data_IF_506949303518
#
_entry.id   IF_506949303518
#
_cell.length_a   1.000
_cell.length_b   1.000
_cell.length_c   1.000
_cell.angle_alpha   90.00
_cell.angle_beta   90.00
_cell.angle_gamma   90.00
#
_symmetry.space_group_name_H-M   'P 1'
#
loop_
_entity.id
_entity.type
_entity.pdbx_description
1 polymer ?
#
# COMPACT_ATOMS: atom_id res chain seq x y z
N UNK A 1 30.98 -10.71 -21.50
CA UNK A 1 29.31 -12.08 -21.07
C UNK A 1 29.68 -11.76 -20.17
N UNK A 2 29.15 -11.06 -19.05
CA UNK A 2 28.85 -11.49 -17.87
C UNK A 2 27.29 -10.96 -17.80
N UNK A 3 26.29 -11.36 -18.03
CA UNK A 3 24.97 -11.38 -18.08
C UNK A 3 24.06 -12.33 -16.70
N UNK A 4 24.46 -11.82 -15.44
CA UNK A 4 23.65 -12.37 -14.72
C UNK A 4 22.91 -11.01 -13.46
N UNK A 5 24.27 -10.58 -13.29
CA UNK A 5 24.02 -8.79 -12.44
C UNK A 5 22.92 -8.45 -12.77
N UNK A 6 21.64 -8.26 -11.67
CA UNK A 6 20.34 -7.42 -12.14
C UNK A 6 20.68 -6.12 -13.12
N UNK A 7 19.58 -6.04 -13.84
CA UNK A 7 19.49 -4.89 -14.38
C UNK A 7 19.58 -3.54 -13.49
N UNK A 8 19.61 -3.98 -12.48
CA UNK A 8 19.40 -2.73 -11.05
C UNK A 8 20.96 -2.85 -10.59
N UNK A 9 22.06 -3.72 -11.11
CA UNK A 9 22.93 -3.86 -10.68
C UNK A 9 23.88 -3.58 -11.06
N UNK A 10 23.59 -3.81 -13.16
CA UNK A 10 24.01 -2.80 -14.15
C UNK A 10 24.13 -1.63 -14.57
N UNK A 11 23.20 -0.82 -13.54
CA UNK A 11 23.35 0.36 -14.50
C UNK A 11 23.78 0.94 -13.19
N UNK A 12 24.74 1.97 -13.56
CA UNK A 12 25.68 2.90 -12.72
C UNK A 12 24.52 3.86 -12.09
N UNK A 13 24.04 4.25 -10.84
CA UNK A 13 23.40 5.08 -10.32
C UNK A 13 23.34 6.12 -10.31
N UNK A 14 22.44 7.12 -11.00
CA UNK A 14 22.62 8.91 -11.02
C UNK A 14 22.72 9.23 -9.85
N UNK A 15 23.72 9.98 -9.18
CA UNK A 15 23.85 11.02 -7.76
C UNK A 15 22.43 11.51 -7.35
N UNK A 16 22.44 12.82 -8.50
CA UNK A 16 21.63 13.95 -8.29
C UNK A 16 19.96 13.29 -7.85
N UNK A 17 19.46 12.27 -8.98
CA UNK A 17 18.13 11.50 -8.45
C UNK A 17 18.22 10.57 -6.95
N UNK A 18 19.26 9.89 -6.82
CA UNK A 18 19.48 9.31 -5.36
C UNK A 18 19.40 9.71 -4.44
N UNK A 19 20.01 11.40 -4.48
CA UNK A 19 19.81 12.28 -3.18
C UNK A 19 18.41 12.61 -3.37
N UNK A 20 17.89 12.89 -4.50
CA UNK A 20 16.48 13.71 -3.87
C UNK A 20 15.44 12.78 -3.61
N UNK A 21 15.71 11.78 -4.00
CA UNK A 21 14.58 9.88 -3.03
C UNK A 21 15.02 9.62 -1.80
N UNK A 22 16.44 9.81 -1.73
CA UNK A 22 17.07 9.13 -0.48
C UNK A 22 16.31 10.35 0.52
N UNK A 23 16.56 12.26 0.33
CA UNK A 23 15.80 12.68 0.95
C UNK A 23 14.28 12.79 0.88
N UNK A 24 13.59 12.26 0.06
CA UNK A 24 12.07 12.10 0.03
C UNK A 24 11.62 11.03 0.72
N UNK A 25 12.30 9.89 0.94
CA UNK A 25 11.87 8.47 1.36
C UNK A 25 12.29 8.77 2.60
N UNK A 26 13.41 9.24 3.55
CA UNK A 26 13.53 9.89 4.58
C UNK A 26 12.29 11.44 5.35
N UNK A 27 12.05 11.75 4.64
CA UNK A 27 11.15 12.69 5.22
C UNK A 27 9.53 11.61 5.20
N UNK A 28 9.91 11.12 4.77
CA UNK A 28 8.11 9.95 4.26
C UNK A 28 8.46 8.86 6.09
N UNK A 29 9.50 8.44 6.28
CA UNK A 29 10.01 7.68 7.13
C UNK A 29 9.67 8.06 8.24
N UNK A 30 9.99 9.55 8.75
CA UNK A 30 9.69 10.52 9.89
C UNK A 30 8.57 10.60 9.80
N UNK A 31 7.62 10.79 8.78
CA UNK A 31 5.77 11.78 9.02
C UNK A 31 5.34 10.32 9.16
N UNK A 32 5.77 8.22 9.11
CA UNK A 32 5.77 7.69 9.58
C UNK A 32 5.56 7.33 10.71
N UNK A 33 6.85 7.67 11.32
CA UNK A 33 7.43 7.26 12.57
C UNK A 33 6.52 8.34 13.48
N UNK A 34 6.54 9.68 13.11
CA UNK A 34 5.49 10.32 14.01
C UNK A 34 3.93 10.07 13.42
N UNK A 35 3.16 9.42 12.70
CA UNK A 35 2.32 8.78 13.07
C UNK A 35 1.67 7.35 13.51
N UNK A 36 3.01 6.39 13.82
CA UNK A 36 2.86 5.29 14.35
C UNK A 36 2.82 5.44 16.01
N UNK A 37 3.59 6.72 16.47
CA UNK A 37 3.78 7.29 17.53
C UNK A 37 2.55 8.08 18.09
N UNK A 38 1.43 9.10 16.88
CA UNK A 38 0.58 9.50 17.37
C UNK A 38 -0.95 8.41 17.30
N UNK A 39 -0.96 7.82 16.51
CA UNK A 39 -1.95 6.34 16.45
C UNK A 39 -1.61 4.86 16.63
N UNK A 40 -0.55 4.94 16.71
CA UNK A 40 -0.49 3.13 17.30
C UNK A 40 -1.01 2.38 16.29
N UNK A 41 -1.11 2.56 15.04
CA UNK A 41 -1.51 1.55 13.83
C UNK A 41 -0.57 1.10 13.69
N UNK A 42 -0.93 -0.08 13.49
CA UNK A 42 0.09 -1.30 12.18
C UNK A 42 0.79 -1.11 10.97
N UNK A 43 -0.67 -0.46 10.17
CA UNK A 43 -0.27 0.51 8.82
C UNK A 43 0.64 1.31 9.05
N UNK A 44 0.73 2.28 10.02
CA UNK A 44 2.49 3.06 9.87
C UNK A 44 3.50 2.42 10.16
N UNK A 45 3.28 1.46 10.85
CA UNK A 45 4.72 0.61 11.14
C UNK A 45 5.38 -0.09 9.67
N UNK A 46 4.23 -0.86 9.02
CA UNK A 46 4.72 -1.58 7.76
C UNK A 46 5.30 0.21 6.66
N UNK A 47 4.56 0.73 6.51
CA UNK A 47 4.73 2.35 5.77
C UNK A 47 6.51 3.00 6.27
N UNK A 48 6.69 2.78 7.77
CA UNK A 48 8.03 3.14 7.80
C UNK A 48 9.08 2.23 8.04
N UNK A 49 9.08 0.92 7.85
CA UNK A 49 9.75 -0.66 7.51
C UNK A 49 10.30 -0.28 6.48
N UNK A 50 9.05 0.01 5.19
CA UNK A 50 9.62 0.48 4.00
C UNK A 50 9.84 1.45 3.41
N UNK A 51 9.54 2.94 4.20
CA UNK A 51 10.42 4.24 3.72
C UNK A 51 12.08 3.95 4.28
N UNK A 52 12.27 3.55 5.55
CA UNK A 52 13.32 3.34 6.15
C UNK A 52 14.27 2.49 5.23
N UNK A 53 13.91 1.38 4.87
CA UNK A 53 14.75 0.22 3.66
C UNK A 53 14.67 0.94 2.30
N UNK A 54 13.79 1.89 1.37
CA UNK A 54 13.77 2.82 0.92
C UNK A 54 15.44 3.83 1.03
N UNK A 55 14.84 4.13 2.18
CA UNK A 55 16.01 5.47 2.48
C UNK A 55 17.30 5.14 2.63
N UNK A 56 17.62 3.77 3.23
CA UNK A 56 19.01 2.68 2.88
C UNK A 56 19.28 2.06 1.61
N UNK A 57 18.12 2.17 0.47
CA UNK A 57 18.42 1.24 -1.15
C UNK A 57 19.16 2.88 -1.37
N UNK A 58 18.85 4.32 -1.30
CA UNK A 58 19.12 5.21 -1.62
C UNK A 58 19.99 5.94 -1.47
N UNK A 59 20.75 5.52 -0.34
CA UNK A 59 22.13 6.25 0.37
C UNK A 59 23.14 5.08 -0.30
N UNK A 60 22.91 3.74 -0.42
CA UNK A 60 23.57 2.80 -1.11
C UNK A 60 23.86 3.13 -2.27
N UNK A 61 23.09 3.36 -2.87
CA UNK A 61 23.08 4.03 -4.73
C UNK A 61 23.87 5.14 -4.91
N UNK A 62 23.57 6.17 -3.53
CA UNK A 62 24.85 7.52 -3.83
C UNK A 62 26.03 7.19 -3.58
N UNK A 63 26.39 6.07 -2.49
CA UNK A 63 27.89 5.31 -2.12
C UNK A 63 28.01 5.03 -3.70
N UNK A 64 27.30 3.99 -4.20
CA UNK A 64 27.78 3.08 -5.63
C UNK A 64 28.15 4.16 -6.64
N UNK A 65 26.66 5.32 -6.39
CA UNK A 65 27.71 6.37 -7.74
C UNK A 65 28.96 7.09 -7.72
N UNK A 66 29.73 6.88 -6.59
CA UNK A 66 31.21 7.61 -6.36
C UNK A 66 32.15 5.92 -6.52
N UNK A 67 31.53 5.01 -5.77
CA UNK A 67 32.61 4.31 -6.11
C UNK A 67 31.45 2.99 -6.91
N UNK A 68 32.21 2.68 -8.10
CA UNK A 68 31.60 1.00 -8.67
C UNK A 68 32.05 0.17 -8.07
N UNK A 69 31.67 -0.72 -7.19
CA UNK A 69 31.85 -2.12 -6.58
C UNK A 69 30.28 -2.86 -6.55
N UNK A 70 30.58 -4.05 -7.71
CA UNK A 70 29.77 -5.06 -7.59
C UNK A 70 28.87 -5.39 -6.28
N UNK A 71 29.83 -5.10 -5.32
CA UNK A 71 28.82 -5.77 -3.63
C UNK A 71 27.73 -4.27 -3.29
N UNK A 72 28.19 -2.98 -3.64
CA UNK A 72 26.98 -2.30 -3.15
C UNK A 72 26.02 -2.48 -4.34
N UNK A 73 25.88 -2.53 -5.85
CA UNK A 73 24.95 -2.99 -6.49
C UNK A 73 24.36 -4.42 -6.15
N UNK A 74 24.41 -5.41 -5.93
CA UNK A 74 23.83 -5.98 -4.74
C UNK A 74 23.53 -5.96 -4.14
N UNK A 75 24.01 -5.33 -3.09
CA UNK A 75 23.44 -4.69 -1.35
C UNK A 75 21.95 -3.74 -1.51
N UNK A 76 22.21 -2.76 -2.71
CA UNK A 76 21.03 -2.63 -2.82
C UNK A 76 19.64 -3.13 -3.72
N UNK A 77 20.22 -4.01 -4.83
CA UNK A 77 19.44 -5.05 -5.36
C UNK A 77 18.98 -5.84 -4.09
N UNK A 78 19.43 -6.71 -2.83
CA UNK A 78 18.95 -7.14 -1.69
C UNK A 78 17.53 -6.03 -0.86
N UNK A 79 18.40 -5.09 -0.68
CA UNK A 79 17.65 -4.56 0.13
C UNK A 79 15.84 -4.30 -0.53
N UNK A 80 16.09 -3.65 -1.97
CA UNK A 80 14.95 -3.41 -2.38
C UNK A 80 13.80 -4.37 -2.55
N UNK A 81 14.38 -5.54 -3.30
CA UNK A 81 13.78 -6.89 -3.37
C UNK A 81 12.83 -7.50 -1.84
N UNK A 82 14.08 -7.48 -1.11
CA UNK A 82 13.69 -8.00 0.68
C UNK A 82 12.68 -7.34 1.02
N UNK A 83 12.81 -5.92 1.09
CA UNK A 83 11.37 -5.27 2.00
C UNK A 83 10.46 -4.97 1.00
N UNK A 84 10.53 -4.77 -0.48
CA UNK A 84 9.03 -4.88 -1.17
C UNK A 84 7.70 -5.01 -0.34
N UNK A 85 7.72 -6.40 0.12
CA UNK A 85 6.54 -6.77 0.66
C UNK A 85 5.68 -5.96 1.71
N UNK A 86 6.50 -5.47 2.76
CA UNK A 86 5.77 -4.52 3.47
C UNK A 86 4.96 -3.28 3.04
N UNK A 87 5.71 -3.14 1.53
CA UNK A 87 3.94 -1.95 1.16
C UNK A 87 2.94 -2.62 0.81
N UNK A 88 2.91 -4.02 0.31
CA UNK A 88 2.04 -5.13 0.15
C UNK A 88 1.53 -5.19 1.40
N UNK A 89 2.20 -5.51 2.23
CA UNK A 89 1.39 -5.94 4.11
C UNK A 89 0.58 -4.65 4.59
N UNK A 90 1.15 -3.41 4.07
CA UNK A 90 0.50 -2.25 4.58
C UNK A 90 -0.84 -2.04 3.90
N UNK A 91 -0.94 -2.18 2.48
CA UNK A 91 -2.11 -2.14 1.50
C UNK A 91 -2.90 -3.00 1.85
N UNK A 92 -2.72 -4.16 2.39
CA UNK A 92 -3.67 -5.30 2.68
C UNK A 92 -4.21 -4.87 3.91
N UNK A 93 -3.32 -4.48 5.49
CA UNK A 93 -3.66 -3.84 6.60
C UNK A 93 -4.82 -3.10 5.84
N UNK A 94 -4.67 -1.96 4.99
CA UNK A 94 -5.33 -0.79 5.20
C UNK A 94 -7.19 -1.53 4.65
N UNK A 95 -7.17 -3.05 3.33
CA UNK A 95 -8.23 -3.48 2.95
C UNK A 95 -9.02 -3.82 4.51
N UNK A 96 -8.12 -4.57 5.12
CA UNK A 96 -8.58 -5.87 6.31
C UNK A 96 -9.54 -4.26 7.29
N UNK A 97 -8.74 -3.15 7.35
CA UNK A 97 -9.29 -2.07 8.02
C UNK A 97 -10.50 -1.29 8.21
N UNK A 98 -10.06 -1.71 6.53
CA UNK A 98 -11.70 -0.85 5.36
C UNK A 98 -13.47 -2.15 5.32
N UNK A 99 -12.96 -3.58 5.25
CA UNK A 99 -13.55 -4.24 5.45
C UNK A 99 -14.39 -4.35 6.77
N UNK A 100 -13.49 -4.55 8.24
CA UNK A 100 -14.43 -4.22 9.46
C UNK A 100 -14.91 -3.47 9.74
N UNK A 101 -14.64 -1.85 9.53
CA UNK A 101 -15.64 -0.63 9.28
C UNK A 101 -16.91 -0.86 8.58
N UNK A 102 -16.70 -1.21 7.57
CA UNK A 102 -17.92 -1.32 6.75
C UNK A 102 -18.89 -2.28 7.67
N UNK A 103 -18.13 -3.12 7.95
CA UNK A 103 -19.09 -4.60 8.50
C UNK A 103 -19.72 -4.45 9.40
N UNK A 104 -18.97 -3.42 10.50
CA UNK A 104 -19.55 -2.70 11.87
C UNK A 104 -20.48 -1.95 11.91
N UNK A 105 -20.35 -1.29 10.33
CA UNK A 105 -21.18 -0.14 10.29
C UNK A 105 -22.67 -1.25 9.69
N UNK A 106 -22.83 -2.08 9.31
CA UNK A 106 -23.84 -3.14 8.57
C UNK A 106 -24.38 -3.69 9.88
N UNK A 107 -23.95 -4.15 10.80
CA UNK A 107 -24.62 -4.82 11.87
C UNK A 107 -25.01 -3.93 13.17
N UNK A 108 -25.14 -2.45 12.89
CA UNK A 108 -25.98 -2.08 13.45
C UNK A 108 -27.66 -1.77 12.86
N UNK A 109 -27.75 -1.86 11.60
CA UNK A 109 -28.92 -2.22 11.18
C UNK A 109 -29.84 -4.09 11.49
N UNK A 110 -30.23 -4.14 12.59
CA UNK A 110 -31.21 -5.21 12.60
C UNK A 110 -31.52 -6.16 11.84
N UNK A 111 -31.17 -6.82 11.41
CA UNK A 111 -31.40 -7.89 10.72
C UNK A 111 -31.48 -9.55 11.52
N UNK A 112 -32.10 -10.54 11.07
CA UNK A 112 -32.13 -11.62 11.67
C UNK A 112 -31.43 -12.69 11.06
N UNK A 113 -31.02 -12.64 9.80
CA UNK A 113 -30.23 -13.50 9.09
C UNK A 113 -28.65 -13.35 9.53
N UNK A 114 -28.21 -13.04 10.37
CA UNK A 114 -26.58 -12.33 11.16
C UNK A 114 -25.99 -13.81 10.70
N UNK A 115 -26.12 -14.88 10.86
CA UNK A 115 -25.62 -16.20 11.45
C UNK A 115 -24.54 -16.54 9.85
N UNK A 116 -24.94 -16.78 8.46
CA UNK A 116 -24.76 -17.48 7.98
C UNK A 116 -23.66 -16.15 7.14
N UNK A 117 -24.29 -15.35 7.09
CA UNK A 117 -23.45 -13.81 6.77
C UNK A 117 -22.26 -13.74 7.71
N UNK A 118 -22.08 -13.53 8.84
CA UNK A 118 -21.03 -13.49 9.89
C UNK A 118 -20.15 -14.53 9.62
N UNK A 119 -20.54 -15.80 9.29
CA UNK A 119 -19.49 -16.96 8.57
C UNK A 119 -18.61 -16.84 7.70
N UNK A 120 -19.73 -16.37 6.53
CA UNK A 120 -19.06 -16.30 4.92
C UNK A 120 -18.20 -15.19 5.16
N UNK A 121 -18.59 -13.55 5.72
CA UNK A 121 -17.52 -12.74 5.80
C UNK A 121 -16.11 -12.84 6.81
N UNK A 122 -16.08 -13.84 7.80
CA UNK A 122 -15.30 -14.34 8.19
C UNK A 122 -13.89 -15.16 7.59
N UNK A 123 -14.84 -16.27 6.85
CA UNK A 123 -14.24 -16.84 5.38
C UNK A 123 -13.31 -16.11 4.40
N UNK A 124 -14.17 -14.86 4.04
CA UNK A 124 -13.50 -14.04 3.40
C UNK A 124 -12.55 -13.21 3.65
N UNK A 125 -12.88 -12.83 4.93
CA UNK A 125 -11.32 -12.15 5.85
C UNK A 125 -10.35 -12.74 6.32
N UNK A 126 -10.55 -14.00 6.70
CA UNK A 126 -9.52 -15.41 6.99
C UNK A 126 -8.73 -15.22 5.03
N UNK A 127 -9.67 -15.47 4.62
CA UNK A 127 -8.51 -15.83 3.08
C UNK A 127 -7.70 -14.26 2.71
N UNK A 128 -8.57 -13.20 2.51
CA UNK A 128 -7.65 -11.58 2.44
C UNK A 128 -6.68 -12.34 3.35
N UNK A 129 -6.39 -12.38 4.66
CA UNK A 129 -5.23 -12.54 5.64
C UNK A 129 -4.33 -14.01 5.37
N UNK A 130 -4.61 -14.58 5.14
CA UNK A 130 -3.86 -15.78 3.98
C UNK A 130 -3.12 -15.30 2.71
N UNK A 131 -3.34 -14.21 1.98
CA UNK A 131 -3.39 -13.99 0.89
C UNK A 131 -2.37 -12.83 1.09
N UNK A 132 -2.53 -11.90 2.39
CA UNK A 132 -1.44 -10.79 2.65
C UNK A 132 -0.31 -11.41 3.25
N UNK A 133 -0.30 -12.62 4.26
CA UNK A 133 1.00 -13.39 4.41
C UNK A 133 1.62 -13.92 3.50
N UNK A 134 0.75 -15.04 3.31
CA UNK A 134 1.09 -16.29 2.45
C UNK A 134 1.67 -15.56 0.74
N UNK A 135 1.60 -15.03 0.13
CA UNK A 135 2.04 -14.20 -1.27
C UNK A 135 3.56 -13.35 -1.14
N UNK A 136 3.38 -12.67 -0.14
CA UNK A 136 4.51 -11.47 0.32
C UNK A 136 5.69 -12.81 0.82
N UNK A 137 5.52 -13.81 1.15
CA UNK A 137 6.88 -15.12 1.51
C UNK A 137 7.36 -15.10 0.00
N UNK A 138 6.47 -14.84 -1.35
CA UNK A 138 7.31 -14.98 -2.75
C UNK A 138 9.21 -13.93 -2.42
N UNK A 139 8.52 -12.83 -1.63
CA UNK A 139 9.65 -12.12 -1.90
C UNK A 139 10.98 -12.89 -1.34
N UNK A 140 10.73 -13.54 -0.33
CA UNK A 140 11.82 -14.56 0.72
C UNK A 140 13.08 -14.81 -0.65
N UNK A 141 12.44 -15.65 -1.51
CA UNK A 141 12.22 -16.79 -2.60
C UNK A 141 13.54 -15.20 -3.87
N UNK A 142 13.23 -14.34 -3.64
CA UNK A 142 13.64 -13.66 -4.73
C UNK A 142 15.05 -12.70 -3.89
N UNK A 143 15.27 -12.53 -2.60
CA UNK A 143 16.42 -12.24 -1.66
C UNK A 143 17.28 -13.73 -1.65
N UNK A 144 16.83 -14.95 -1.44
CA UNK A 144 17.75 -16.18 -1.36
C UNK A 144 18.73 -16.06 -2.63
N UNK A 145 18.03 -15.56 -3.95
CA UNK A 145 18.60 -16.05 -5.43
C UNK A 145 19.80 -15.08 -5.50
N UNK A 146 19.49 -13.90 -4.71
CA UNK A 146 20.56 -12.70 -4.85
C UNK A 146 21.97 -13.35 -3.88
N UNK A 147 21.31 -13.81 -2.64
CA UNK A 147 22.30 -14.47 -1.58
C UNK A 147 23.33 -15.37 -2.87
N UNK A 148 22.72 -16.47 -3.28
CA UNK A 148 23.51 -17.50 -4.52
C UNK A 148 24.14 -17.13 -5.30
N UNK A 149 23.51 -15.98 -5.91
CA UNK A 149 24.96 -14.92 -7.23
C UNK A 149 25.67 -14.40 -6.34
N UNK A 150 25.55 -13.89 -4.70
CA UNK A 150 27.01 -13.83 -4.26
C UNK A 150 28.07 -15.04 -4.15
N UNK A 151 27.57 -16.22 -3.82
CA UNK A 151 28.35 -17.21 -3.38
C UNK A 151 28.32 -18.18 -4.37
N UNK A 152 27.83 -18.29 -5.56
CA UNK A 152 28.31 -18.88 -7.02
C UNK A 152 29.24 -17.98 -7.61
N UNK A 153 30.52 -18.41 -7.85
CA UNK A 153 31.73 -18.21 -9.06
C UNK A 153 30.33 -17.51 -10.11
N UNK A 154 30.74 -16.19 -10.99
CA UNK A 154 29.90 -15.70 -11.28
C UNK A 154 29.83 -15.93 -13.01
N UNK A 155 30.60 -17.34 -12.96
CA UNK A 155 30.34 -17.93 -14.76
C UNK A 155 29.12 -19.15 -14.71
N UNK A 156 28.70 -19.25 -13.37
CA UNK A 156 27.58 -20.43 -13.05
C UNK A 156 26.05 -19.21 -13.53
N UNK A 157 26.30 -19.30 -14.68
CA UNK A 157 24.74 -18.33 -15.35
C UNK A 157 23.10 -19.12 -14.67
N UNK A 158 23.05 -18.43 -13.24
CA UNK A 158 21.77 -18.62 -12.76
C UNK A 158 21.22 -18.18 -14.07
N UNK A 159 20.06 -18.49 -14.38
CA UNK A 159 18.56 -18.21 -15.08
C UNK A 159 17.61 -17.28 -14.13
N UNK A 160 18.52 -16.88 -12.79
CA UNK A 160 17.56 -15.42 -12.16
C UNK A 160 15.46 -16.01 -12.05
N UNK A 161 15.38 -17.44 -12.01
CA UNK A 161 14.25 -18.01 -11.78
C UNK A 161 13.64 -17.46 -10.68
N UNK A 162 14.03 -18.07 -9.14
CA UNK A 162 13.34 -17.41 -8.30
C UNK A 162 13.43 -16.14 -8.04
N UNK A 163 14.04 -14.78 -8.22
CA UNK A 163 13.90 -14.10 -9.33
C UNK A 163 12.69 -13.80 -9.54
N UNK A 164 12.39 -13.90 -10.99
CA UNK A 164 11.36 -13.98 -11.50
C UNK A 164 9.65 -14.40 -11.12
N UNK A 165 10.31 -15.61 -10.08
CA UNK A 165 9.10 -15.85 -9.04
C UNK A 165 8.78 -15.18 -8.33
N UNK A 166 9.54 -14.44 -7.48
CA UNK A 166 9.13 -13.26 -6.33
C UNK A 166 8.76 -12.14 -7.14
N UNK A 167 8.89 -11.51 -8.14
CA UNK A 167 8.17 -10.87 -8.62
C UNK A 167 6.75 -11.01 -9.50
N UNK A 168 6.73 -12.22 -9.87
CA UNK A 168 5.68 -12.78 -10.63
C UNK A 168 4.78 -12.84 -9.33
N UNK A 169 5.60 -13.22 -7.81
CA UNK A 169 4.65 -13.63 -6.57
C UNK A 169 3.92 -11.60 -6.30
N UNK A 170 4.57 -10.90 -6.50
CA UNK A 170 4.27 -9.78 -6.14
C UNK A 170 3.10 -9.18 -6.69
N UNK A 171 3.05 -9.39 -8.42
CA UNK A 171 2.61 -8.95 -9.28
C UNK A 171 1.10 -9.84 -8.85
N UNK A 172 1.18 -10.90 -8.90
CA UNK A 172 -0.33 -11.97 -8.29
C UNK A 172 -0.88 -11.42 -7.33
N UNK A 173 0.02 -11.02 -6.21
CA UNK A 173 -0.54 -10.20 -5.12
C UNK A 173 -1.29 -9.16 -5.15
N UNK A 174 -0.78 -8.38 -5.76
CA UNK A 174 -1.87 -7.10 -6.44
C UNK A 174 -2.61 -7.10 -7.06
N UNK A 175 -2.98 -8.38 -8.33
CA UNK A 175 -4.08 -8.52 -8.54
C UNK A 175 -5.33 -8.58 -8.02
N UNK A 176 -4.69 -10.07 -7.33
CA UNK A 176 -5.47 -10.17 -5.75
C UNK A 176 -6.27 -9.08 -4.62
N UNK A 177 -5.61 -8.07 -4.27
CA UNK A 177 -5.61 -7.27 -4.04
C UNK A 177 -6.36 -6.19 -4.69
N UNK A 178 -6.59 -6.04 -6.05
CA UNK A 178 -7.48 -5.06 -6.60
C UNK A 178 -8.82 -5.87 -6.63
N UNK A 179 -8.57 -7.46 -7.09
CA UNK A 179 -10.44 -8.41 -7.27
C UNK A 179 -10.58 -8.32 -5.57
N UNK A 180 -10.02 -8.08 -4.85
CA UNK A 180 -10.46 -8.04 -3.29
C UNK A 180 -11.30 -6.39 -3.29
N UNK A 181 -10.49 -5.57 -3.53
CA UNK A 181 -11.31 -4.32 -2.95
C UNK A 181 -12.22 -4.17 -3.61
N UNK A 182 -12.08 -4.45 -5.54
CA UNK A 182 -13.33 -4.71 -6.22
C UNK A 182 -14.93 -5.55 -5.90
N UNK A 183 -14.34 -6.38 -5.10
CA UNK A 183 -15.24 -7.75 -4.90
C UNK A 183 -16.15 -6.86 -3.39
N UNK A 184 -15.02 -6.39 -2.62
CA UNK A 184 -15.80 -5.63 -1.20
C UNK A 184 -16.96 -4.53 -1.59
N UNK A 185 -15.95 -3.25 -2.90
CA UNK A 185 -16.64 -2.54 -3.47
C UNK A 185 -18.36 -2.54 -4.22
N UNK A 186 -18.52 -3.33 -4.49
CA UNK A 186 -19.84 -4.17 -5.52
C UNK A 186 -20.75 -4.86 -4.57
N UNK A 187 -20.49 -5.80 -3.04
CA UNK A 187 -20.65 -6.21 -2.29
C UNK A 187 -21.48 -5.53 -1.25
N UNK A 188 -20.27 -4.85 -0.79
CA UNK A 188 -20.82 -4.31 0.45
C UNK A 188 -20.67 -3.08 1.12
N UNK A 189 -20.61 -2.54 -0.25
CA UNK A 189 -20.67 -0.40 -0.29
C UNK A 189 -21.74 -0.26 -0.79
N UNK A 190 -22.40 0.77 0.08
CA UNK A 190 -23.87 1.53 0.52
C UNK A 190 -23.42 3.15 -0.65
N UNK A 191 -24.40 3.93 -0.82
CA UNK A 191 -24.03 4.83 -1.95
C UNK A 191 -23.69 6.12 -0.99
N UNK A 192 -22.84 5.66 0.11
CA UNK A 192 -22.50 6.91 0.80
C UNK A 192 -21.45 7.63 0.54
N UNK A 193 -21.39 8.55 -0.13
CA UNK A 193 -19.94 9.58 -0.52
C UNK A 193 -18.51 9.03 0.03
N UNK A 194 -18.37 8.61 1.46
CA UNK A 194 -17.53 8.79 2.11
C UNK A 194 -17.01 7.34 1.91
N UNK A 195 -17.92 6.10 2.08
CA UNK A 195 -17.61 5.02 1.12
C UNK A 195 -17.03 5.04 -0.12
N UNK A 196 -17.50 5.38 -0.82
CA UNK A 196 -16.90 5.32 -2.12
C UNK A 196 -15.40 6.56 -2.54
N UNK A 197 -14.80 7.16 -1.08
CA UNK A 197 -14.23 8.04 -1.46
C UNK A 197 -12.98 6.64 -0.59
N UNK A 198 -13.33 5.83 0.30
CA UNK A 198 -12.34 4.89 0.96
C UNK A 198 -12.22 4.18 -0.12
N UNK A 199 -13.18 3.39 -1.25
CA UNK A 199 -12.59 2.28 -2.45
C UNK A 199 -11.66 3.41 -3.02
N UNK A 200 -11.91 4.36 -3.59
CA UNK A 200 -11.26 4.97 -4.27
C UNK A 200 -9.39 5.19 -4.08
N UNK A 201 -9.78 5.44 -2.57
CA UNK A 201 -7.93 5.50 -2.08
C UNK A 201 -7.61 4.32 -1.87
N UNK A 202 -8.41 2.54 -2.18
CA UNK A 202 -7.53 1.43 -1.82
C UNK A 202 -7.52 1.65 -3.16
N UNK A 203 -8.22 1.39 -4.55
CA UNK A 203 -7.88 1.53 -5.57
C UNK A 203 -6.54 2.55 -6.08
N UNK A 204 -6.86 3.62 -5.54
CA UNK A 204 -5.70 4.35 -6.40
C UNK A 204 -4.04 3.83 -5.40
N UNK A 205 -4.43 3.73 -4.17
CA UNK A 205 -3.11 2.50 -3.97
C UNK A 205 -2.79 1.42 -4.82
N UNK A 206 -3.44 0.65 -4.76
CA UNK A 206 -3.46 -0.55 -5.79
C UNK A 206 -3.10 -0.04 -6.89
N UNK A 207 -3.02 0.53 -7.95
CA UNK A 207 -2.84 1.12 -9.28
C UNK A 207 -1.29 1.84 -9.08
N UNK A 208 -0.99 2.74 -8.06
CA UNK A 208 0.14 2.88 -8.15
C UNK A 208 1.33 2.14 -8.06
N UNK A 209 0.99 1.13 -7.05
CA UNK A 209 1.93 -0.21 -7.40
C UNK A 209 1.59 -0.90 -8.43
N UNK A 210 0.66 -0.75 -9.30
CA UNK A 210 0.48 -1.52 -10.32
C UNK A 210 1.45 -0.98 -11.25
N UNK A 211 1.27 0.13 -11.66
CA UNK A 211 2.62 0.79 -12.25
C UNK A 211 3.82 0.16 -12.12
N UNK A 212 4.54 0.18 -10.78
CA UNK A 212 5.83 -0.15 -10.22
C UNK A 212 5.69 -1.53 -10.71
N UNK A 213 5.21 -2.49 -10.28
CA UNK A 213 5.32 -3.77 -10.50
C UNK A 213 5.24 -4.21 -12.01
N UNK A 214 4.85 -3.44 -12.34
CA UNK A 214 4.49 -3.79 -14.11
C UNK A 214 5.92 -3.19 -15.19
N UNK A 215 6.39 -2.24 -14.14
CA UNK A 215 7.90 -2.01 -14.95
C UNK A 215 8.62 -2.76 -14.50
N UNK A 216 8.67 -2.76 -13.12
CA UNK A 216 9.64 -4.01 -12.23
C UNK A 216 10.14 -5.45 -12.84
N UNK A 217 8.15 -6.06 -13.87
CA UNK A 217 8.66 -7.36 -14.15
C UNK A 217 9.13 -6.68 -15.68
N UNK A 218 8.84 -6.06 -16.01
CA UNK A 218 9.37 -5.64 -17.57
C UNK A 218 11.37 -5.65 -17.74
N UNK A 219 11.26 -4.84 -16.35
CA UNK A 219 12.99 -4.94 -16.23
C UNK A 219 13.53 -6.39 -15.79
N UNK A 220 13.19 -7.36 -15.25
CA UNK A 220 13.81 -8.28 -14.31
C UNK A 220 13.38 -9.73 -15.56
N UNK A 221 12.08 -9.30 -16.58
CA UNK A 221 12.42 -10.27 -17.34
C UNK A 221 13.24 -9.64 -19.13
N UNK A 222 13.36 -8.68 -18.86
CA UNK A 222 14.42 -7.98 -20.07
C UNK A 222 16.06 -8.74 -19.78
N UNK A 223 16.83 -8.43 -21.27
CA UNK A 223 18.33 -9.03 -20.36
C UNK A 223 18.85 -7.76 -20.45
N UNK A 224 20.03 -7.36 -19.01
CA UNK A 224 20.89 -6.33 -19.17
C UNK A 224 21.55 -6.26 -20.50
N UNK A 225 21.33 -5.14 -21.57
CA UNK A 225 22.13 -5.00 -22.58
C UNK A 225 22.71 -3.25 -22.04
N UNK A 226 23.36 -2.76 -22.71
CA UNK A 226 24.32 -1.32 -22.68
C UNK A 226 22.88 -0.43 -22.79
N UNK A 227 21.85 -0.82 -23.73
CA UNK A 227 20.53 0.09 -23.86
C UNK A 227 19.95 0.65 -22.42
N UNK A 228 20.07 -0.89 -21.57
CA UNK A 228 19.46 -0.70 -20.23
C UNK A 228 20.11 0.04 -19.46
N UNK A 229 21.24 0.95 -19.42
CA UNK A 229 21.75 1.56 -18.29
C UNK A 229 21.38 3.02 -18.95
N UNK A 230 21.24 3.04 -20.18
CA UNK A 230 20.98 4.56 -20.83
C UNK A 230 19.74 5.19 -20.04
N UNK A 231 18.76 4.39 -19.60
CA UNK A 231 17.90 4.53 -19.45
C UNK A 231 17.11 4.40 -17.23
N UNK A 232 18.15 3.86 -16.89
CA UNK A 232 18.48 4.43 -15.42
C UNK A 232 17.36 5.32 -14.58
N UNK A 233 17.39 6.85 -15.22
CA UNK A 233 16.45 7.47 -14.71
C UNK A 233 14.81 6.84 -14.72
N UNK A 234 14.60 5.98 -15.64
CA UNK A 234 13.12 5.07 -15.14
C UNK A 234 13.05 4.69 -13.97
N UNK A 235 13.91 4.17 -13.76
CA UNK A 235 13.59 3.56 -12.47
C UNK A 235 13.31 4.95 -11.52
N UNK A 236 13.72 5.73 -10.99
CA UNK A 236 12.96 7.00 -10.80
C UNK A 236 11.57 6.94 -10.61
N UNK A 237 10.92 6.87 -12.37
CA UNK A 237 10.05 7.91 -12.73
C UNK A 237 9.29 6.49 -12.51
N UNK A 238 9.00 5.46 -12.91
CA UNK A 238 8.74 4.15 -12.53
C UNK A 238 8.01 3.19 -11.29
N UNK A 239 9.22 3.44 -10.45
CA UNK A 239 9.40 2.53 -9.44
C UNK A 239 9.18 3.54 -8.09
N UNK A 240 10.24 4.28 -7.90
CA UNK A 240 10.24 5.12 -6.97
C UNK A 240 9.45 6.36 -6.66
N UNK A 241 9.04 7.15 -8.06
CA UNK A 241 8.14 8.28 -7.61
C UNK A 241 6.51 7.07 -7.40
N UNK A 242 6.45 6.53 -7.59
CA UNK A 242 4.45 5.46 -7.43
C UNK A 242 4.74 5.29 -5.81
N UNK A 243 5.73 4.85 -5.93
CA UNK A 243 6.11 4.24 -4.03
C UNK A 243 5.87 5.76 -2.96
N UNK A 244 6.70 6.46 -3.61
CA UNK A 244 6.79 8.24 -2.59
C UNK A 244 5.28 8.42 -2.60
N UNK A 245 4.67 8.90 -3.17
CA UNK A 245 3.53 9.17 -3.78
C UNK A 245 2.11 8.55 -3.06
N UNK A 246 2.47 6.87 -3.17
CA UNK A 246 1.54 6.49 -2.29
C UNK A 246 2.21 6.66 -0.65
N UNK A 247 2.94 6.61 0.02
CA UNK A 247 3.12 7.14 1.21
C UNK A 247 2.86 8.40 1.68
N UNK A 248 3.35 9.11 0.86
CA UNK A 248 2.51 10.89 1.37
C UNK A 248 0.98 11.12 1.13
N UNK A 249 0.31 10.29 0.21
CA UNK A 249 -0.65 9.65 0.48
C UNK A 249 -1.65 9.11 1.40
N UNK A 250 -0.89 7.99 1.92
CA UNK A 250 -1.24 7.32 3.39
C UNK A 250 -1.05 7.82 4.40
N UNK A 251 0.27 8.52 4.13
CA UNK A 251 1.30 9.29 5.59
C UNK A 251 0.35 10.28 6.06
N UNK A 252 -0.17 11.34 5.45
CA UNK A 252 0.24 12.67 5.14
C UNK A 252 -1.65 12.57 5.40
N UNK A 253 -2.44 12.48 3.67
CA UNK A 253 -3.45 13.23 4.00
C UNK A 253 -4.26 12.43 4.36
N UNK A 254 -4.93 11.14 4.05
CA UNK A 254 -6.25 10.67 4.32
C UNK A 254 -6.26 9.36 5.22
N UNK A 255 -5.34 8.85 6.03
CA UNK A 255 -5.46 8.00 6.90
C UNK A 255 -5.48 8.39 8.30
N UNK A 256 -5.17 10.06 8.50
CA UNK A 256 -5.34 9.96 9.88
C UNK A 256 -6.40 10.50 10.41
N UNK A 257 -7.09 11.45 10.03
CA UNK A 257 -8.74 11.85 10.70
C UNK A 257 -9.82 11.42 9.82
N UNK A 258 -9.37 11.25 8.59
CA UNK A 258 -10.37 10.88 7.45
C UNK A 258 -10.78 9.25 7.04
N UNK A 259 -10.19 8.33 7.46
CA UNK A 259 -10.20 6.98 6.98
C UNK A 259 -10.58 6.39 8.57
N UNK A 260 -10.40 6.58 9.67
CA UNK A 260 -10.76 6.07 10.65
C UNK A 260 -11.29 6.87 11.74
N UNK A 261 -11.83 8.42 11.89
CA UNK A 261 -12.84 8.75 12.85
C UNK A 261 -14.22 9.12 12.55
N UNK A 262 -14.67 8.28 10.83
CA UNK A 262 -16.06 8.42 10.61
C UNK A 262 -17.28 8.11 11.26
N UNK A 263 -16.73 7.14 12.16
CA UNK A 263 -17.81 6.67 13.64
C UNK A 263 -18.91 7.90 14.26
N UNK A 264 -18.20 8.99 13.89
CA UNK A 264 -18.64 10.65 14.04
C UNK A 264 -19.39 10.97 13.01
N UNK A 265 -18.94 11.04 12.24
CA UNK A 265 -19.76 11.58 11.12
C UNK A 265 -20.81 10.42 9.92
N UNK A 266 -20.88 9.29 10.04
CA UNK A 266 -21.94 8.34 9.63
C UNK A 266 -23.04 8.79 10.61
N UNK A 267 -23.17 8.61 12.35
CA UNK A 267 -24.01 9.19 13.28
C UNK A 267 -24.35 10.52 13.08
N UNK A 268 -23.72 11.81 12.14
CA UNK A 268 -24.40 12.58 11.78
C UNK A 268 -25.48 12.43 10.86
N UNK A 269 -24.53 12.01 9.84
CA UNK A 269 -25.38 11.56 8.28
C UNK A 269 -26.97 10.73 8.40
N UNK A 270 -26.58 9.62 9.47
CA UNK A 270 -27.64 9.30 9.75
C UNK A 270 -28.96 9.11 10.79
N UNK A 271 -28.50 10.37 11.46
CA UNK A 271 -29.55 11.54 12.03
C UNK A 271 -30.29 12.74 11.01
N UNK A 272 -29.83 13.19 10.20
CA UNK A 272 -29.98 13.67 9.28
C UNK A 272 -30.76 12.96 8.10
N UNK A 273 -31.06 11.86 8.12
CA UNK A 273 -31.65 11.59 7.15
C UNK A 273 -32.51 10.38 7.56
N UNK A 274 -32.65 10.67 9.13
CA UNK A 274 -33.75 10.06 9.85
C UNK A 274 -35.45 11.04 9.63
N UNK A 275 -36.28 10.44 8.82
CA UNK A 275 -37.06 11.41 8.90
C UNK A 275 -37.97 11.61 9.99
N UNK A 276 -38.33 10.71 10.77
CA UNK A 276 -38.95 11.27 12.28
C UNK A 276 -38.10 11.94 13.29
N UNK A 277 -37.16 12.00 12.95
CA UNK A 277 -36.13 13.32 13.87
C UNK A 277 -36.36 14.84 13.33
N UNK A 278 -36.39 14.78 12.54
CA UNK A 278 -36.86 15.94 11.44
C UNK A 278 -38.30 16.79 12.02
N UNK A 279 -38.68 15.67 11.73
CA UNK A 279 -40.62 16.00 12.08
C UNK A 279 -40.29 16.55 13.72
N UNK A 280 -39.88 15.46 14.67
CA UNK A 280 -39.71 15.96 15.91
C UNK A 280 -39.38 17.22 16.87
N UNK A 281 -38.05 17.51 15.79
CA UNK A 281 -37.53 18.62 16.07
C UNK A 281 -38.46 19.91 15.50
N UNK A 282 -38.74 20.05 14.22
CA UNK A 282 -39.84 20.88 14.05
C UNK A 282 -40.95 21.25 14.37
N UNK A 283 -41.97 20.18 14.72
CA UNK A 283 -43.13 20.02 15.85
C UNK A 283 -42.34 20.61 17.16
N UNK A 284 -41.67 20.35 17.79
CA UNK A 284 -41.64 20.75 19.21
C UNK A 284 -41.12 22.61 18.84
N UNK A 285 -40.30 22.83 17.95
CA UNK A 285 -40.24 24.01 17.73
C UNK A 285 -41.15 25.06 17.19
N UNK A 286 -42.34 24.35 16.64
CA UNK A 286 -43.26 25.43 16.63
C UNK A 286 -44.15 25.31 17.80
N UNK A 287 -44.55 24.11 18.44
CA UNK A 287 -44.94 24.40 20.18
C UNK A 287 -44.25 25.18 20.66
N UNK A 288 -43.22 25.11 21.00
CA UNK A 288 -42.65 26.07 21.33
C UNK A 288 -42.86 27.42 21.18
N UNK A 289 -42.50 27.56 20.20
CA UNK A 289 -43.20 29.01 19.33
C UNK A 289 -44.74 29.67 19.72
N UNK A 290 -45.33 28.62 19.05
CA UNK A 290 -47.18 28.92 19.12
C UNK A 290 -47.33 29.27 21.11
N UNK A 291 -47.01 28.63 21.72
CA UNK A 291 -46.52 28.89 23.35
C UNK A 291 -45.97 30.16 23.57
N UNK A 292 -45.03 30.51 23.17
CA UNK A 292 -44.44 32.37 23.46
C UNK A 292 -45.51 33.02 22.57
N UNK A 293 -46.26 32.58 21.49
CA UNK A 293 -47.42 33.53 21.17
C UNK A 293 -48.66 33.73 21.91
N UNK A 294 -48.64 32.87 22.91
CA UNK A 294 -49.89 32.76 23.48
C UNK A 294 -49.48 33.48 24.87
N UNK A 295 -48.51 33.13 25.31
CA UNK A 295 -48.15 34.01 26.81
C UNK A 295 -47.58 35.33 26.79
N UNK A 296 -47.61 36.00 25.67
CA UNK A 296 -47.46 37.63 25.93
C UNK A 296 -48.38 38.02 24.40
#
# INVERSE_FOLDING_TARGET
MASSLLVFSSSMPTTVPSVIFGILFFLTSVLHCYRLIQRRRQIYAHFFIFSISRTIVYCIRIAWSFKDTDELGLASGFVLCGFEFFIIMGIYTLLTDWIRIITKSSDSSNSPDSSDSKTRLFLELLLVNVTKIGLPVCGILGTVQIIQEYDSNPYTGSNGILRKISTLGFLISLILYMVYVTYFAVVYVKKSVCQQLHVLMLYTSGALLFIELVYRTFITFSQATDSTNKYEWMIYVFEATPELVLLVILGGIILGDWFYNEDSAMANESRINDPEIGTKEWVLGLVQSAKKKIDA
#
